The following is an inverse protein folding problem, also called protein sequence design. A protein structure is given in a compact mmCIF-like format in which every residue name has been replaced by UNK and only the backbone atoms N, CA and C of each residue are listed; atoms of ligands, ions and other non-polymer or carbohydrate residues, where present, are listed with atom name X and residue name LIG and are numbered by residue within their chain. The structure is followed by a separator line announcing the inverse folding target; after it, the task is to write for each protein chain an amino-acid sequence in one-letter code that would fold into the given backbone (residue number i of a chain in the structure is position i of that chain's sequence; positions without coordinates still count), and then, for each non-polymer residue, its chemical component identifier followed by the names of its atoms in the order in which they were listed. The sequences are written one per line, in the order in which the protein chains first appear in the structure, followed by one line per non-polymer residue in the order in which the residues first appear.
data_IF_473144848682
#
_entry.id   IF_473144848682
#
_cell.length_a   1.000
_cell.length_b   1.000
_cell.length_c   1.000
_cell.angle_alpha   90.00
_cell.angle_beta   90.00
_cell.angle_gamma   90.00
#
_symmetry.space_group_name_H-M   'P 1'
#
loop_
_entity.id
_entity.type
_entity.pdbx_description
1 polymer ?
#
# COMPACT_ATOMS: atom_id res chain seq x y z
N UNK A 1 -16.12 2.21 19.10
CA UNK A 1 -17.07 3.10 18.53
C UNK A 1 -17.35 4.77 19.27
N UNK A 2 -17.25 4.90 20.90
CA UNK A 2 -17.29 6.12 20.91
C UNK A 2 -15.98 7.00 21.18
N UNK A 3 -14.72 6.33 21.55
CA UNK A 3 -14.19 6.90 21.07
C UNK A 3 -13.14 7.39 19.99
N UNK A 4 -13.45 6.31 19.28
CA UNK A 4 -13.00 6.39 17.62
C UNK A 4 -13.99 7.88 16.59
N UNK A 5 -14.89 7.88 17.23
CA UNK A 5 -16.11 8.92 16.49
C UNK A 5 -15.71 9.95 17.40
N UNK A 6 -15.26 10.26 18.61
CA UNK A 6 -14.89 11.17 19.70
C UNK A 6 -13.33 11.73 19.03
N UNK A 7 -12.76 11.18 18.71
CA UNK A 7 -11.10 11.38 18.04
C UNK A 7 -11.12 11.67 16.82
N UNK A 8 -12.10 11.45 15.97
CA UNK A 8 -12.01 11.59 14.83
C UNK A 8 -12.68 12.84 14.62
N UNK A 9 -13.85 13.36 14.93
CA UNK A 9 -14.19 15.01 15.21
C UNK A 9 -13.37 15.79 15.46
N UNK A 10 -12.78 15.26 17.06
CA UNK A 10 -11.74 16.46 17.29
C UNK A 10 -10.59 16.80 16.48
N UNK A 11 -10.39 15.70 15.52
CA UNK A 11 -9.31 15.67 14.97
C UNK A 11 -9.93 16.57 13.74
N UNK A 12 -10.76 16.64 13.14
CA UNK A 12 -11.34 17.38 12.28
C UNK A 12 -11.64 18.56 12.19
N UNK A 13 -11.79 19.09 13.53
CA UNK A 13 -12.21 19.99 14.13
C UNK A 13 -11.24 21.02 14.59
N UNK A 14 -9.73 20.28 14.86
CA UNK A 14 -8.47 21.04 15.26
C UNK A 14 -7.46 21.13 14.34
N UNK A 15 -7.75 20.01 12.99
CA UNK A 15 -6.60 20.37 11.93
C UNK A 15 -7.30 20.78 10.52
N UNK A 16 -6.99 21.99 10.11
CA UNK A 16 -7.44 22.86 9.17
C UNK A 16 -7.15 21.83 7.91
N UNK A 17 -8.01 21.93 7.11
CA UNK A 17 -7.97 20.97 5.30
C UNK A 17 -7.52 19.57 5.59
N UNK A 18 -7.31 19.06 6.61
CA UNK A 18 -7.16 17.78 6.38
C UNK A 18 -7.65 16.90 5.58
N UNK A 19 -6.61 15.98 4.62
CA UNK A 19 -6.85 15.12 3.83
C UNK A 19 -6.75 16.19 2.55
N UNK A 20 -6.74 17.41 1.99
CA UNK A 20 -6.68 18.30 1.47
C UNK A 20 -4.90 18.15 0.98
N UNK A 21 -4.22 17.32 0.19
CA UNK A 21 -2.80 17.57 0.03
C UNK A 21 -2.73 18.76 -0.95
N UNK A 22 -3.80 19.97 -1.35
CA UNK A 22 -3.63 21.23 -2.10
C UNK A 22 -3.18 21.95 -1.14
N UNK A 23 -3.80 22.38 0.15
CA UNK A 23 -4.24 23.01 0.82
C UNK A 23 -3.04 22.89 2.15
N UNK A 24 -2.68 21.65 1.98
CA UNK A 24 -1.47 21.37 3.60
C UNK A 24 -0.62 21.82 3.19
N UNK A 25 0.36 22.06 4.10
CA UNK A 25 1.74 22.66 3.84
C UNK A 25 2.82 21.67 3.75
N UNK A 26 3.46 21.96 2.44
CA UNK A 26 4.76 20.77 2.05
C UNK A 26 5.22 19.96 3.33
N UNK A 27 5.17 18.75 3.10
CA UNK A 27 5.84 17.59 4.11
C UNK A 27 4.73 16.93 5.40
N UNK A 28 3.39 17.57 5.59
CA UNK A 28 2.46 17.37 5.83
C UNK A 28 2.33 15.67 6.41
N UNK A 29 2.17 15.20 7.27
CA UNK A 29 1.58 13.75 7.62
C UNK A 29 0.11 13.22 7.31
N UNK A 30 -0.74 14.52 7.14
CA UNK A 30 -2.40 14.55 7.18
C UNK A 30 -2.87 14.67 5.65
N UNK A 31 -2.04 13.30 5.01
CA UNK A 31 -2.66 12.95 3.19
C UNK A 31 -3.80 12.19 3.11
N UNK A 32 -4.02 11.44 4.05
CA UNK A 32 -5.24 10.87 3.97
C UNK A 32 -5.23 9.54 2.70
N UNK A 33 -3.86 8.69 2.65
CA UNK A 33 -3.63 8.14 1.05
C UNK A 33 -4.71 6.86 1.13
N UNK A 34 -5.30 6.64 2.37
CA UNK A 34 -6.52 5.02 2.27
C UNK A 34 -7.64 5.49 2.30
N UNK A 35 -8.35 6.79 2.35
CA UNK A 35 -9.60 7.32 2.33
C UNK A 35 -9.81 7.88 0.90
N UNK A 36 -8.48 8.90 0.39
CA UNK A 36 -8.58 8.76 -0.79
C UNK A 36 -8.78 7.78 -1.79
N UNK A 37 -8.45 6.17 -1.22
CA UNK A 37 -8.35 5.52 -2.30
C UNK A 37 -9.95 4.68 -2.31
N UNK A 38 -10.33 5.26 -0.60
CA UNK A 38 -11.69 4.37 -0.77
C UNK A 38 -12.61 4.68 -1.63
N UNK A 39 -12.79 6.79 -0.93
CA UNK A 39 -13.31 7.53 -1.84
C UNK A 39 -12.92 7.35 -3.46
N UNK A 40 -12.37 7.22 -4.25
CA UNK A 40 -12.19 6.67 -5.44
C UNK A 40 -12.87 5.75 -5.43
N UNK A 41 -12.51 4.32 -5.00
CA UNK A 41 -13.19 3.60 -5.61
C UNK A 41 -14.72 3.81 -5.23
N UNK A 42 -15.19 4.78 -4.25
CA UNK A 42 -16.97 4.67 -4.03
C UNK A 42 -17.32 5.61 -5.31
N UNK A 43 -17.04 6.36 -5.93
CA UNK A 43 -17.11 7.29 -6.88
C UNK A 43 -16.88 6.34 -8.49
N UNK A 44 -15.91 5.02 -8.48
CA UNK A 44 -15.39 4.52 -10.00
C UNK A 44 -16.94 3.73 -9.61
N UNK A 45 -17.38 2.84 -8.48
CA UNK A 45 -18.22 1.48 -8.46
C UNK A 45 -19.62 2.02 -8.25
N UNK A 46 -19.95 3.49 -7.59
CA UNK A 46 -20.93 3.94 -6.81
C UNK A 46 -21.71 5.24 -8.47
N UNK A 47 -20.85 5.92 -8.93
CA UNK A 47 -21.19 7.31 -9.47
C UNK A 47 -20.71 7.15 -10.94
N UNK A 48 -20.11 6.46 -11.52
CA UNK A 48 -19.91 6.08 -12.70
C UNK A 48 -19.61 5.27 -13.04
N UNK A 49 -20.51 4.20 -12.79
CA UNK A 49 -20.58 3.00 -13.00
C UNK A 49 -19.61 1.86 -13.82
N UNK A 50 -19.49 0.69 -13.96
CA UNK A 50 -18.14 0.01 -14.05
C UNK A 50 -18.31 0.10 -15.79
N UNK A 51 -19.66 0.25 -16.41
CA UNK A 51 -19.59 0.53 -17.97
C UNK A 51 -18.96 1.20 -18.57
N UNK A 52 -18.43 2.57 -17.66
CA UNK A 52 -17.97 3.79 -18.31
C UNK A 52 -16.34 3.99 -17.94
N UNK A 53 -15.73 3.15 -16.93
CA UNK A 53 -14.53 2.30 -16.40
C UNK A 53 -14.13 1.38 -17.06
N UNK A 54 -14.95 0.31 -16.76
CA UNK A 54 -14.26 -1.25 -17.27
C UNK A 54 -14.93 -1.37 -18.69
N UNK A 55 -15.77 -0.92 -19.22
CA UNK A 55 -16.42 -1.78 -20.20
C UNK A 55 -15.98 -0.81 -21.36
N UNK A 56 -17.16 -1.06 -22.68
CA UNK A 56 -16.61 -0.60 -23.64
C UNK A 56 -16.41 0.59 -24.18
N UNK A 57 -16.85 1.57 -23.15
CA UNK A 57 -16.71 3.33 -23.28
C UNK A 57 -15.52 3.56 -22.46
N UNK A 58 -14.62 2.89 -21.82
CA UNK A 58 -14.18 3.29 -20.90
C UNK A 58 -12.56 2.81 -20.83
N UNK A 59 -11.19 3.54 -20.86
CA UNK A 59 -9.91 3.50 -21.33
C UNK A 59 -9.68 2.11 -20.55
N UNK A 60 -10.08 1.69 -19.67
CA UNK A 60 -9.54 0.31 -18.71
C UNK A 60 -10.29 -0.58 -18.66
N UNK A 61 -10.79 -1.41 -20.54
CA UNK A 61 -11.24 -2.23 -20.79
C UNK A 61 -10.55 -3.75 -20.42
N UNK A 62 -9.00 -2.88 -21.05
CA UNK A 62 -7.88 -4.36 -20.60
C UNK A 62 -7.79 -4.37 -19.07
N UNK A 63 -8.21 -4.33 -18.52
CA UNK A 63 -7.78 -4.90 -16.80
C UNK A 63 -8.94 -6.06 -16.45
N UNK A 64 -9.76 -6.47 -17.73
CA UNK A 64 -10.89 -6.99 -17.44
C UNK A 64 -10.24 -8.66 -17.62
N UNK A 65 -9.40 -8.26 -18.12
CA UNK A 65 -8.39 -9.34 -19.02
C UNK A 65 -7.56 -10.09 -17.68
N UNK A 66 -7.50 -9.48 -16.69
CA UNK A 66 -7.06 -10.02 -15.29
C UNK A 66 -7.44 -11.06 -14.70
N UNK A 67 -9.21 -10.93 -15.04
CA UNK A 67 -9.43 -11.87 -14.51
C UNK A 67 -9.50 -13.31 -15.08
N UNK A 68 -9.39 -13.28 -16.70
CA UNK A 68 -8.79 -14.51 -17.19
C UNK A 68 -7.32 -14.84 -16.83
N UNK A 69 -6.46 -14.32 -16.77
CA UNK A 69 -5.12 -14.36 -16.15
C UNK A 69 -5.16 -14.95 -14.71
N UNK A 70 -5.93 -14.53 -13.68
CA UNK A 70 -6.04 -14.82 -12.39
C UNK A 70 -6.97 -16.21 -12.35
N UNK A 71 -7.81 -16.97 -13.63
CA UNK A 71 -8.11 -18.09 -13.78
C UNK A 71 -7.28 -19.25 -14.56
N UNK A 72 -6.45 -18.80 -15.32
CA UNK A 72 -5.45 -19.73 -16.07
C UNK A 72 -4.13 -19.68 -14.82
N UNK A 73 -4.35 -18.38 -14.04
CA UNK A 73 -2.48 -18.98 -13.27
C UNK A 73 -2.57 -20.09 -12.69
N UNK A 74 -3.61 -20.57 -11.45
CA UNK A 74 -3.59 -21.66 -10.80
C UNK A 74 -3.33 -23.03 -11.71
N UNK A 75 -3.87 -22.97 -13.31
CA UNK A 75 -3.94 -24.26 -14.15
C UNK A 75 -2.29 -24.40 -15.00
N UNK A 76 -1.51 -23.14 -14.51
CA UNK A 76 -0.17 -22.87 -15.18
C UNK A 76 0.61 -23.90 -13.63
N UNK A 77 0.47 -23.56 -12.65
CA UNK A 77 0.94 -24.35 -11.50
C UNK A 77 0.49 -25.11 -11.56
N UNK A 78 -1.03 -26.04 -11.71
CA UNK A 78 -1.28 -27.61 -11.93
C UNK A 78 -0.36 -28.14 -12.51
N UNK A 79 -0.40 -27.22 -13.96
CA UNK A 79 0.40 -28.09 -15.62
C UNK A 79 1.85 -28.20 -15.06
N UNK A 80 2.77 -26.96 -14.28
CA UNK A 80 4.16 -27.70 -14.21
C UNK A 80 3.97 -28.06 -13.24
N UNK A 81 3.29 -28.77 -12.32
CA UNK A 81 3.78 -29.48 -11.22
C UNK A 81 3.59 -31.17 -12.14
N UNK A 82 2.92 -31.47 -12.96
CA UNK A 82 2.69 -32.21 -13.70
C UNK A 82 4.02 -32.88 -14.22
N UNK A 83 4.21 -31.80 -14.99
CA UNK A 83 5.68 -31.58 -15.77
C UNK A 83 6.95 -31.99 -15.17
N UNK A 84 7.20 -31.20 -14.07
CA UNK A 84 8.24 -31.41 -12.93
C UNK A 84 7.95 -32.18 -11.74
N UNK A 85 7.32 -33.82 -11.53
CA UNK A 85 7.25 -34.25 -10.69
C UNK A 85 8.21 -34.59 -9.54
N UNK A 86 9.63 -34.22 -9.65
CA UNK A 86 10.84 -34.08 -9.08
C UNK A 86 11.10 -33.09 -8.40
N UNK A 87 10.07 -31.54 -8.20
CA UNK A 87 10.06 -30.55 -7.50
C UNK A 87 9.03 -30.10 -6.85
N UNK A 88 9.26 -30.40 -5.37
CA UNK A 88 8.32 -30.23 -4.70
C UNK A 88 8.12 -28.96 -3.96
N UNK A 89 8.40 -27.87 -4.56
CA UNK A 89 8.77 -26.41 -3.84
C UNK A 89 7.47 -25.96 -4.81
N UNK A 90 7.28 -26.42 -5.91
CA UNK A 90 6.23 -25.88 -7.24
C UNK A 90 4.89 -26.26 -6.06
N UNK A 91 4.34 -26.75 -5.65
CA UNK A 91 3.34 -26.66 -5.32
C UNK A 91 2.85 -26.32 -3.42
N UNK A 92 4.02 -25.35 -3.30
CA UNK A 92 4.05 -24.58 -1.84
C UNK A 92 4.01 -22.82 -3.04
N UNK A 93 4.01 -22.85 -4.23
CA UNK A 93 3.71 -21.38 -4.87
C UNK A 93 1.98 -21.34 -4.76
N UNK A 94 1.47 -20.61 -4.24
CA UNK A 94 -0.08 -20.17 -4.07
C UNK A 94 -0.51 -19.19 -4.56
N UNK A 95 -0.47 -19.14 -5.73
CA UNK A 95 -0.97 -18.06 -7.20
C UNK A 95 -1.80 -17.18 -6.53
N UNK A 96 -3.21 -17.48 -5.89
CA UNK A 96 -4.09 -16.70 -5.19
C UNK A 96 -3.48 -15.35 -3.93
N UNK A 97 -2.40 -16.02 -3.62
CA UNK A 97 -1.81 -15.48 -2.10
C UNK A 97 -0.90 -14.43 -2.00
N UNK A 98 -0.12 -15.11 -3.93
CA UNK A 98 0.52 -13.86 -4.55
C UNK A 98 -0.03 -12.94 -5.04
N UNK A 99 -1.43 -12.87 -5.88
CA UNK A 99 -2.09 -11.95 -6.42
C UNK A 99 -2.69 -11.10 -5.06
N UNK A 100 -2.89 -12.06 -4.65
CA UNK A 100 -3.63 -10.86 -3.44
C UNK A 100 -2.81 -10.09 -2.45
N UNK A 101 -1.54 -10.71 -2.52
CA UNK A 101 -0.13 -9.33 -1.32
C UNK A 101 -0.60 -8.22 -2.29
N UNK A 102 -0.91 -8.22 -3.68
CA UNK A 102 -0.85 -7.26 -4.63
C UNK A 102 -1.93 -5.59 -4.17
N UNK A 103 -2.96 -6.25 -3.80
CA UNK A 103 -4.31 -5.26 -3.53
C UNK A 103 -3.68 -4.46 -2.82
N UNK A 104 -2.82 -4.38 -1.69
CA UNK A 104 -2.44 -3.00 -0.61
C UNK A 104 -1.53 -2.36 -1.38
N UNK A 105 -1.19 -2.69 -2.73
CA UNK A 105 -0.12 -2.21 -3.42
C UNK A 105 -0.84 -0.23 -3.90
N UNK A 106 -1.88 -0.13 -4.30
CA UNK A 106 -2.08 1.63 -4.60
C UNK A 106 -2.10 2.80 -3.16
N UNK A 107 -2.03 2.17 -1.46
CA UNK A 107 -2.32 3.30 -0.71
C UNK A 107 -0.73 3.28 -0.26
N UNK A 108 0.15 2.38 -0.62
CA UNK A 108 1.58 2.23 0.18
C UNK A 108 2.57 2.71 -0.98
N UNK A 109 3.36 3.50 -0.12
CA UNK A 109 5.03 3.77 -0.93
C UNK A 109 5.70 2.94 -1.19
N UNK A 110 6.51 3.04 -2.14
CA UNK A 110 7.48 2.11 -2.84
C UNK A 110 8.81 1.27 -1.69
N UNK A 111 8.96 2.66 -0.72
CA UNK A 111 9.95 2.32 -0.16
C UNK A 111 9.19 1.30 0.92
N UNK A 112 7.81 1.54 1.38
CA UNK A 112 6.85 0.27 2.09
C UNK A 112 7.28 -0.87 1.52
N UNK A 113 6.75 -0.75 0.46
CA UNK A 113 6.76 -2.56 -0.20
C UNK A 113 8.38 -3.20 0.18
N UNK A 114 9.46 -2.59 -0.61
CA UNK A 114 10.92 -3.02 -0.40
C UNK A 114 10.96 -3.15 1.05
N UNK A 115 10.94 -2.57 1.82
CA UNK A 115 10.88 -2.51 3.41
C UNK A 115 10.34 -4.02 4.10
N UNK A 116 8.84 -3.92 3.66
CA UNK A 116 8.00 -5.60 3.78
C UNK A 116 8.53 -6.65 2.98
N UNK A 117 8.96 -6.57 1.82
CA UNK A 117 10.07 -7.37 1.10
C UNK A 117 11.11 -8.07 2.29
N UNK A 118 12.07 -7.24 2.54
CA UNK A 118 13.39 -7.40 2.84
C UNK A 118 13.03 -7.89 4.36
N UNK A 119 11.88 -7.48 5.54
CA UNK A 119 11.94 -7.97 6.50
C UNK A 119 10.93 -9.14 6.47
N UNK A 120 10.18 -9.51 5.57
CA UNK A 120 9.48 -11.35 5.20
C UNK A 120 10.42 -11.82 4.32
N UNK A 121 11.79 -11.42 3.77
CA UNK A 121 12.54 -12.40 3.51
C UNK A 121 13.57 -12.61 4.93
N UNK A 122 14.30 -11.34 5.39
CA UNK A 122 15.23 -12.00 6.62
C UNK A 122 14.47 -12.74 7.39
N UNK A 123 12.57 -12.54 8.01
CA UNK A 123 12.07 -13.53 9.07
C UNK A 123 11.95 -15.02 8.22
N UNK A 124 11.06 -14.78 6.61
CA UNK A 124 10.75 -16.09 6.32
C UNK A 124 11.27 -16.45 5.98
N UNK A 125 12.99 -16.76 5.68
CA UNK A 125 13.73 -17.13 4.55
C UNK A 125 14.77 -17.70 5.89
N UNK A 126 15.82 -16.28 6.22
CA UNK A 126 16.52 -16.38 6.92
C UNK A 126 16.48 -17.06 8.43
N UNK A 127 15.46 -16.19 9.27
CA UNK A 127 15.69 -17.29 10.41
C UNK A 127 14.75 -18.34 10.29
N UNK A 128 13.71 -18.61 9.80
CA UNK A 128 13.33 -19.59 9.60
C UNK A 128 14.37 -21.14 9.29
N UNK A 129 15.31 -20.52 8.15
CA UNK A 129 16.48 -21.58 7.54
C UNK A 129 17.44 -21.95 9.33
N UNK A 130 17.68 -20.88 9.46
CA UNK A 130 18.54 -20.99 10.55
C UNK A 130 18.60 -21.09 12.25
N UNK A 131 17.21 -21.10 12.51
CA UNK A 131 16.73 -21.07 13.76
C UNK A 131 14.88 -21.27 13.84
N UNK A 132 14.64 -22.57 13.22
CA UNK A 132 13.31 -23.10 12.54
C UNK A 132 12.56 -23.05 14.33
N UNK A 133 13.36 -23.41 15.79
CA UNK A 133 12.07 -23.54 16.73
C UNK A 133 11.95 -22.37 17.55
N UNK A 134 13.21 -21.39 17.18
CA UNK A 134 12.64 -19.92 18.00
C UNK A 134 11.61 -18.94 16.82
N UNK A 135 11.85 -19.18 15.54
CA UNK A 135 10.90 -18.66 14.63
C UNK A 135 8.97 -19.35 14.63
N UNK A 136 8.90 -20.57 14.88
CA UNK A 136 7.74 -20.83 15.28
C UNK A 136 7.24 -20.77 16.70
N UNK A 137 7.66 -20.27 17.55
CA UNK A 137 7.44 -19.93 18.65
C UNK A 137 7.07 -18.35 18.96
N UNK A 138 8.04 -17.54 18.56
CA UNK A 138 7.97 -16.03 18.12
C UNK A 138 7.57 -15.42 17.48
N UNK A 139 7.51 -15.79 16.15
CA UNK A 139 7.07 -14.87 14.61
C UNK A 139 5.82 -14.34 15.18
N UNK A 140 5.02 -15.01 15.63
CA UNK A 140 3.46 -14.24 15.93
C UNK A 140 3.10 -13.17 16.71
N UNK A 141 4.17 -13.43 17.92
CA UNK A 141 4.13 -12.60 18.92
C UNK A 141 5.36 -11.14 18.50
N UNK A 142 5.91 -11.54 17.88
CA UNK A 142 6.99 -10.38 17.48
C UNK A 142 5.87 -9.87 16.07
N UNK A 143 5.41 -9.94 15.57
CA UNK A 143 4.53 -9.47 14.44
C UNK A 143 3.39 -8.33 15.10
N UNK A 144 2.53 -9.10 16.70
CA UNK A 144 2.18 -8.29 17.27
C UNK A 144 2.55 -7.32 18.19
N UNK A 145 4.15 -7.81 18.36
CA UNK A 145 4.50 -6.37 18.87
C UNK A 145 5.17 -5.62 17.97
N UNK A 146 5.40 -5.65 17.00
CA UNK A 146 5.54 -4.39 15.91
C UNK A 146 4.49 -3.70 15.21
N UNK A 147 3.40 -4.22 15.00
CA UNK A 147 2.03 -3.74 14.87
C UNK A 147 1.52 -2.81 16.48
N UNK A 148 1.62 -3.16 17.58
CA UNK A 148 1.38 -2.94 19.00
C UNK A 148 2.14 -1.44 19.24
N UNK A 149 3.73 -1.73 18.42
CA UNK A 149 4.75 -0.78 18.47
C UNK A 149 4.76 0.21 17.90
N UNK A 150 4.44 -0.12 16.64
CA UNK A 150 4.11 1.53 15.44
C UNK A 150 2.88 2.12 16.11
N UNK A 151 1.82 1.68 16.66
CA UNK A 151 0.67 2.35 16.69
C UNK A 151 0.86 2.99 17.82
N UNK A 152 1.59 2.74 19.13
CA UNK A 152 2.28 3.46 20.11
C UNK A 152 3.02 4.53 20.10
N UNK A 153 4.06 4.07 18.79
CA UNK A 153 5.00 5.24 18.54
C UNK A 153 4.02 6.38 17.89
N UNK A 154 3.47 6.38 16.82
CA UNK A 154 2.39 6.73 16.02
C UNK A 154 1.61 8.01 17.28
N UNK A 155 0.95 7.75 18.37
CA UNK A 155 0.68 8.51 19.32
C UNK A 155 1.76 9.34 19.93
N UNK A 156 2.63 8.22 20.59
CA UNK A 156 3.57 9.55 21.21
C UNK A 156 3.92 10.33 20.42
N UNK A 157 4.38 9.74 18.82
CA UNK A 157 4.66 11.23 18.10
C UNK A 157 4.18 12.11 17.57
N UNK A 158 2.58 11.82 17.83
CA UNK A 158 1.75 12.93 17.60
C UNK A 158 1.41 14.14 18.71
N UNK A 159 1.89 13.40 19.65
CA UNK A 159 1.75 13.94 21.22
C UNK A 159 2.88 15.18 21.68
N UNK A 160 4.09 14.13 21.02
CA UNK A 160 5.24 15.54 21.31
C UNK A 160 5.73 16.13 20.28
N UNK A 161 5.28 15.92 18.58
CA UNK A 161 5.94 16.67 17.85
C UNK A 161 5.18 17.23 17.13
N UNK A 162 3.71 16.53 17.06
CA UNK A 162 2.76 17.17 15.77
C UNK A 162 1.82 18.26 16.14
N UNK A 163 1.34 18.18 17.98
CA UNK A 163 0.64 19.08 18.34
C UNK A 163 1.51 20.31 18.77
N UNK A 164 3.04 20.50 18.51
CA UNK A 164 3.69 21.68 18.36
C UNK A 164 4.19 21.84 17.23
N UNK A 165 3.89 21.67 15.96
CA UNK A 165 4.14 21.71 15.10
C UNK A 165 5.68 21.48 14.58
N UNK A 166 6.13 20.70 15.25
CA UNK A 166 7.66 20.53 14.69
C UNK A 166 8.26 19.81 14.15
N UNK A 167 8.37 19.75 13.00
CA UNK A 167 9.08 18.69 11.81
C UNK A 167 10.46 18.31 12.05
N UNK A 168 10.60 17.45 12.46
CA UNK A 168 12.15 16.76 11.75
C UNK A 168 11.97 16.31 10.44
N UNK A 169 13.12 16.65 9.84
CA UNK A 169 13.44 16.33 8.39
C UNK A 169 15.04 15.58 8.83
N UNK A 170 14.32 14.16 8.41
CA UNK A 170 16.02 13.23 8.85
C UNK A 170 15.36 12.25 7.13
N UNK A 171 16.71 10.96 6.94
CA UNK A 171 16.35 10.58 5.63
C UNK A 171 15.40 9.35 5.88
N UNK A 172 14.35 9.15 7.05
CA UNK A 172 13.04 8.29 7.16
C UNK A 172 12.44 9.21 6.36
N UNK A 173 11.83 10.26 6.63
CA UNK A 173 10.63 11.41 6.91
C UNK A 173 10.69 12.00 5.38
N UNK A 174 11.77 11.92 4.73
CA UNK A 174 11.60 12.26 2.92
C UNK A 174 10.40 11.06 2.50
N UNK A 175 9.23 11.76 1.84
CA UNK A 175 9.03 10.63 1.28
C UNK A 175 9.25 10.93 -0.37
N UNK A 176 9.76 9.32 -1.01
CA UNK A 176 10.33 9.13 -2.38
C UNK A 176 10.87 10.22 -2.60
N UNK A 177 12.68 10.37 -2.51
CA UNK A 177 13.63 11.89 -2.97
C UNK A 177 13.49 12.10 -4.29
N UNK A 178 12.54 11.57 -4.92
CA UNK A 178 12.60 12.64 -6.36
C UNK A 178 11.22 13.43 -6.51
N UNK A 179 11.00 14.54 -6.09
CA UNK A 179 9.48 15.14 -6.57
C UNK A 179 9.04 14.97 -7.81
N UNK A 180 9.89 14.85 -8.77
CA UNK A 180 9.06 14.65 -10.00
C UNK A 180 8.72 13.16 -10.36
N UNK A 181 8.29 12.69 -9.29
CA UNK A 181 7.29 10.85 -9.36
C UNK A 181 6.27 11.21 -9.05
N UNK A 182 5.70 12.19 -8.88
CA UNK A 182 4.73 12.72 -8.53
C UNK A 182 3.73 13.55 -9.99
N UNK A 183 4.94 13.44 -11.03
CA UNK A 183 4.22 13.97 -12.44
C UNK A 183 3.81 13.14 -13.47
N UNK A 184 3.04 14.01 -14.09
CA UNK A 184 2.17 12.74 -15.30
C UNK A 184 3.56 12.74 -16.41
N UNK A 185 3.15 11.05 -16.53
CA UNK A 185 4.23 11.08 -17.51
C UNK A 185 3.33 10.57 -18.94
N UNK A 186 1.70 11.11 -18.96
CA UNK A 186 0.91 11.02 -19.94
C UNK A 186 1.17 12.12 -21.14
N UNK A 187 1.29 12.11 -21.97
CA UNK A 187 1.50 13.07 -23.36
C UNK A 187 0.16 14.43 -23.44
N UNK A 188 0.39 15.20 -23.58
CA UNK A 188 -0.61 16.55 -23.45
C UNK A 188 -1.03 17.48 -22.04
N UNK A 189 -0.52 15.95 -20.80
CA UNK A 189 -0.94 17.00 -19.67
C UNK A 189 -0.49 17.45 -19.16
N UNK A 190 -0.65 19.17 -19.13
CA UNK A 190 0.25 19.84 -18.38
C UNK A 190 0.03 19.91 -16.84
N UNK A 191 1.04 19.59 -16.45
CA UNK A 191 0.55 20.34 -14.58
C UNK A 191 1.82 21.06 -14.24
N UNK A 192 1.28 22.22 -13.19
CA UNK A 192 2.40 23.31 -13.34
C UNK A 192 3.13 22.48 -12.14
N UNK A 193 4.73 22.79 -12.31
CA UNK A 193 5.91 22.21 -11.86
C UNK A 193 6.47 21.16 -12.39
N UNK A 194 5.95 20.40 -13.20
CA UNK A 194 6.16 18.76 -13.84
C UNK A 194 6.65 19.65 -15.75
N UNK A 195 7.80 18.63 -15.76
CA UNK A 195 8.26 18.44 -17.03
C UNK A 195 7.51 18.08 -18.31
N UNK A 196 7.31 18.65 -19.57
CA UNK A 196 6.47 18.94 -20.24
C UNK A 196 6.88 17.54 -21.16
N UNK A 197 6.41 16.47 -21.66
CA UNK A 197 6.79 15.72 -22.57
C UNK A 197 5.82 15.75 -23.66
N UNK A 198 7.08 16.41 -24.88
CA UNK A 198 5.96 16.64 -25.77
C UNK A 198 5.90 15.01 -26.94
#
# INVERSE_FOLDING_TARGET
AFVYLGTAWWMMDTIPNMCNTELLPAGSTWTCPYDHLFYDASVIWGLISPRRIFGDLGTYSAVNWFFLGGAIAPLLVWLAHKAFPGQKWILLVNMPVLLGGISHMPPATAVNYTAWICVAFLSGYVVYKYRHNWWKRHNYLLSGALDAGLAFMAVLIYLCLELDNITLNWWGNVSDGCPLASCPTAKGIIVHGCPVHN
#
